data_IF_005854943569
#
_entry.id   IF_005854943569
#
_cell.length_a   1.000
_cell.length_b   1.000
_cell.length_c   1.000
_cell.angle_alpha   90.00
_cell.angle_beta   90.00
_cell.angle_gamma   90.00
#
_symmetry.space_group_name_H-M   'P 1'
#
loop_
_entity.id
_entity.type
_entity.pdbx_description
1 polymer ?
#
# COMPACT_ATOMS: atom_id res chain seq x y z
N UNK A 1 13.75 25.57 2.89
CA UNK A 1 12.29 25.48 3.28
C UNK A 1 11.73 26.56 3.22
N UNK A 2 12.22 27.43 4.70
CA UNK A 2 11.27 28.74 4.36
C UNK A 2 11.28 29.78 3.04
N UNK A 3 12.39 29.42 2.49
CA UNK A 3 12.25 30.74 0.63
C UNK A 3 10.98 30.13 0.30
N UNK A 4 10.26 28.71 0.06
CA UNK A 4 9.63 28.15 -0.50
C UNK A 4 8.31 28.53 -0.64
N UNK A 5 7.80 29.24 0.42
CA UNK A 5 6.56 29.85 0.93
C UNK A 5 6.64 30.95 1.26
N UNK A 6 7.63 31.20 1.65
CA UNK A 6 8.08 33.01 2.24
C UNK A 6 8.38 33.21 3.40
N UNK A 7 8.81 34.50 3.95
CA UNK A 7 9.34 33.85 5.78
C UNK A 7 8.01 34.19 6.70
N UNK A 8 6.76 34.22 6.04
CA UNK A 8 5.65 34.47 6.98
C UNK A 8 5.20 32.45 7.21
N UNK A 9 5.54 31.77 6.13
CA UNK A 9 5.15 30.39 6.84
C UNK A 9 6.21 29.89 7.62
N UNK A 10 5.28 28.88 8.99
CA UNK A 10 5.91 28.18 9.84
C UNK A 10 6.37 26.76 9.15
N UNK A 11 7.17 26.40 9.41
CA UNK A 11 7.91 25.17 8.36
C UNK A 11 8.18 23.85 9.86
N UNK A 12 7.54 22.80 9.95
CA UNK A 12 8.19 21.92 10.87
C UNK A 12 7.89 20.62 10.88
N UNK A 13 9.22 19.54 10.53
CA UNK A 13 9.60 18.36 9.99
C UNK A 13 8.08 17.68 10.69
N UNK A 14 7.26 16.53 10.03
CA UNK A 14 6.11 15.92 10.16
C UNK A 14 6.47 14.38 10.55
N UNK A 15 7.87 14.30 10.90
CA UNK A 15 8.66 12.91 11.07
C UNK A 15 8.07 11.86 9.98
N UNK A 16 8.33 10.96 10.36
CA UNK A 16 8.29 9.52 9.56
C UNK A 16 9.98 9.01 8.82
N UNK A 17 10.55 8.16 8.15
CA UNK A 17 11.41 7.72 8.35
C UNK A 17 12.49 8.46 7.37
N UNK A 18 12.03 8.53 6.70
CA UNK A 18 12.88 9.46 5.43
C UNK A 18 13.31 10.64 5.46
N UNK A 19 12.36 11.42 6.81
CA UNK A 19 12.72 13.18 6.84
C UNK A 19 12.31 14.03 5.62
N UNK A 20 11.06 13.33 5.15
CA UNK A 20 11.02 14.36 3.75
C UNK A 20 9.28 15.26 3.82
N UNK A 21 8.89 14.88 4.92
CA UNK A 21 7.74 15.56 4.91
C UNK A 21 7.60 16.52 6.46
N UNK A 22 6.86 17.60 5.86
CA UNK A 22 6.72 18.69 6.85
C UNK A 22 5.36 19.49 6.63
N UNK A 23 5.09 19.80 7.54
CA UNK A 23 3.95 20.86 8.05
C UNK A 23 4.33 22.35 7.45
N UNK A 24 3.12 23.30 7.09
CA UNK A 24 3.37 24.40 6.64
C UNK A 24 2.18 25.18 7.22
N UNK A 25 2.37 25.95 8.45
CA UNK A 25 1.13 26.47 8.73
C UNK A 25 1.52 28.42 8.02
N UNK A 26 0.27 29.31 8.06
CA UNK A 26 0.21 30.58 8.35
C UNK A 26 -1.41 31.00 8.09
N UNK A 27 -1.34 31.92 8.99
CA UNK A 27 -2.69 31.81 9.62
C UNK A 27 -3.75 30.67 9.60
N UNK A 28 -4.79 30.71 9.39
CA UNK A 28 -6.10 29.57 8.87
C UNK A 28 -5.44 28.65 8.03
N UNK A 29 -4.12 28.74 7.17
CA UNK A 29 -3.72 28.15 6.23
C UNK A 29 -3.14 26.52 6.84
N UNK A 30 -3.03 25.50 6.46
CA UNK A 30 -2.14 24.38 7.33
C UNK A 30 -1.71 23.61 5.20
N UNK A 31 -1.13 23.27 5.15
CA UNK A 31 -0.22 22.55 3.92
C UNK A 31 0.61 21.00 4.70
N UNK A 32 0.47 19.75 3.77
CA UNK A 32 1.42 19.08 4.31
C UNK A 32 2.44 19.24 3.25
N UNK A 33 3.73 19.15 2.91
CA UNK A 33 4.89 19.38 1.75
C UNK A 33 5.72 18.05 2.06
N UNK A 34 5.57 17.38 0.73
CA UNK A 34 6.48 16.30 0.56
C UNK A 34 7.45 16.60 -0.42
N UNK A 35 8.80 15.74 -0.07
CA UNK A 35 9.88 16.39 -0.74
C UNK A 35 9.54 14.96 -1.94
N UNK A 36 10.41 15.14 -3.43
CA UNK A 36 10.42 14.31 -4.61
C UNK A 36 9.12 13.22 -4.40
N UNK A 37 7.86 13.59 -3.94
CA UNK A 37 6.78 12.88 -4.55
C UNK A 37 6.69 11.77 -5.70
N UNK A 38 6.25 10.91 -6.00
CA UNK A 38 5.80 10.32 -7.38
C UNK A 38 5.02 11.08 -8.42
N UNK A 39 5.22 11.51 -9.56
CA UNK A 39 3.83 12.03 -10.47
C UNK A 39 3.10 11.54 -10.31
N UNK A 40 2.53 10.15 -9.35
CA UNK A 40 1.28 9.25 -9.46
C UNK A 40 0.58 10.21 -8.48
N UNK A 41 1.20 10.48 -7.47
CA UNK A 41 0.11 11.58 -7.04
C UNK A 41 -0.94 12.39 -7.56
N UNK A 42 -0.88 13.63 -8.73
CA UNK A 42 -1.48 13.88 -9.33
C UNK A 42 -2.49 13.35 -9.83
N UNK A 43 -2.83 12.05 -10.53
CA UNK A 43 -3.79 11.36 -10.50
C UNK A 43 -4.94 11.13 -9.62
N UNK A 44 -4.31 10.52 -8.33
CA UNK A 44 -4.34 9.85 -7.14
C UNK A 44 -5.65 11.13 -6.65
N UNK A 45 -4.46 12.68 -6.49
CA UNK A 45 -5.44 13.63 -6.15
C UNK A 45 -6.67 14.47 -6.87
N UNK A 46 -6.50 13.79 -8.24
CA UNK A 46 -7.85 14.35 -9.46
C UNK A 46 -8.77 13.22 -9.20
N UNK A 47 -8.51 12.44 -9.03
CA UNK A 47 -9.55 10.75 -8.15
C UNK A 47 -9.74 11.42 -7.18
N UNK A 48 -9.61 12.21 -6.47
CA UNK A 48 -9.75 11.93 -4.70
C UNK A 48 -9.92 10.85 -4.09
N UNK A 49 -8.47 9.80 -4.07
CA UNK A 49 -8.08 9.15 -3.36
C UNK A 49 -6.75 9.60 -2.35
N UNK A 50 -6.36 10.70 -2.12
CA UNK A 50 -5.56 11.14 -1.84
C UNK A 50 -6.09 12.45 -1.38
N UNK A 51 -5.71 13.36 -0.50
CA UNK A 51 -5.94 14.63 0.12
C UNK A 51 -5.42 15.65 -1.23
N UNK A 52 -6.11 16.64 -1.43
CA UNK A 52 -5.93 17.62 -2.85
C UNK A 52 -4.59 18.27 -2.93
N UNK A 53 -4.07 17.76 -3.74
CA UNK A 53 -2.25 18.44 -4.33
C UNK A 53 -2.59 20.01 -4.79
N UNK A 54 -2.12 20.99 -4.12
CA UNK A 54 -2.63 21.77 -4.17
C UNK A 54 -1.24 23.06 -5.24
N UNK A 55 -0.32 22.37 -5.35
CA UNK A 55 0.55 23.06 -5.87
C UNK A 55 1.99 22.24 -5.97
N UNK A 56 2.99 22.12 -6.99
CA UNK A 56 3.88 21.30 -7.41
C UNK A 56 5.18 22.20 -7.90
N UNK A 57 6.04 22.16 -7.11
CA UNK A 57 7.21 23.21 -6.92
C UNK A 57 8.45 22.78 -7.47
N UNK A 58 9.49 22.75 -8.80
CA UNK A 58 10.66 22.14 -8.72
C UNK A 58 11.37 23.35 -8.22
N UNK A 59 12.73 22.94 -7.72
CA UNK A 59 13.55 23.69 -7.13
C UNK A 59 14.97 23.85 -8.06
N UNK A 60 15.66 24.83 -7.80
CA UNK A 60 16.41 25.20 -8.50
C UNK A 60 17.58 23.90 -8.68
N UNK A 61 17.85 23.23 -7.59
CA UNK A 61 18.74 22.22 -7.15
C UNK A 61 18.39 20.87 -7.77
N UNK A 62 17.14 20.95 -8.49
CA UNK A 62 16.63 19.41 -9.24
C UNK A 62 15.17 18.78 -8.36
N UNK A 63 15.68 19.50 -7.18
CA UNK A 63 13.91 18.72 -6.34
C UNK A 63 12.81 19.02 -6.53
N UNK A 64 11.79 18.14 -6.15
CA UNK A 64 10.53 18.43 -6.67
C UNK A 64 9.52 18.73 -5.12
N UNK A 65 9.13 19.54 -4.94
CA UNK A 65 8.52 19.99 -3.45
C UNK A 65 6.61 19.57 -3.84
N UNK A 66 5.79 18.99 -3.49
CA UNK A 66 4.47 19.20 -3.63
C UNK A 66 4.01 19.83 -2.22
N UNK A 67 3.10 19.82 -2.14
CA UNK A 67 2.05 20.84 -1.26
C UNK A 67 0.58 19.99 -1.38
N UNK A 68 0.22 19.74 -0.60
CA UNK A 68 -1.27 18.82 -0.50
C UNK A 68 -1.64 19.75 0.84
N UNK A 69 -3.04 19.81 0.29
CA UNK A 69 -4.23 20.23 1.82
C UNK A 69 -3.40 19.64 2.97
N UNK A 70 -3.64 20.46 4.12
CA UNK A 70 -3.57 19.75 5.20
C UNK A 70 -5.18 19.13 5.72
N UNK A 71 -6.06 17.84 6.10
CA UNK A 71 -6.91 17.69 6.78
C UNK A 71 -6.67 17.04 8.53
N UNK A 72 -7.68 17.66 9.30
CA UNK A 72 -7.97 17.12 10.19
C UNK A 72 -8.44 15.98 10.31
N UNK A 73 -8.37 14.81 10.60
CA UNK A 73 -8.23 13.41 10.46
C UNK A 73 -7.46 12.47 11.46
N UNK A 74 -8.13 11.34 11.08
CA UNK A 74 -7.31 10.25 11.91
C UNK A 74 -6.83 9.06 10.77
N UNK A 75 -6.21 7.76 11.72
CA UNK A 75 -5.87 6.69 10.92
C UNK A 75 -7.36 5.29 11.24
N UNK A 76 -7.13 4.95 10.42
CA UNK A 76 -8.52 3.75 10.69
C UNK A 76 -7.86 2.75 11.41
N UNK A 77 -8.88 2.22 12.79
CA UNK A 77 -8.48 1.33 13.72
C UNK A 77 -8.94 -0.20 12.81
N UNK A 78 -8.17 -1.36 13.01
CA UNK A 78 -8.35 -2.52 12.64
C UNK A 78 -9.53 -3.19 12.17
N UNK A 79 -10.75 -2.88 13.43
CA UNK A 79 -11.50 -3.18 13.57
C UNK A 79 -12.60 -2.19 12.34
N UNK A 80 -12.27 -1.56 11.67
CA UNK A 80 -12.88 -0.58 10.73
C UNK A 80 -12.81 -0.64 9.65
N UNK A 81 -11.53 -1.43 9.02
CA UNK A 81 -11.15 -2.61 7.89
C UNK A 81 -12.32 -2.97 7.49
N UNK A 82 -13.35 -3.69 8.49
CA UNK A 82 -14.73 -4.14 7.09
C UNK A 82 -15.65 -3.22 6.88
N UNK A 83 -15.68 -1.84 6.87
CA UNK A 83 -16.63 -0.73 7.02
C UNK A 83 -17.03 -1.00 5.16
N UNK A 84 -18.11 -0.45 4.81
CA UNK A 84 -18.03 -0.54 3.43
C UNK A 84 -17.33 0.48 2.48
N UNK A 85 -17.82 1.62 2.93
CA UNK A 85 -16.57 2.40 2.58
C UNK A 85 -14.92 2.33 2.05
N UNK A 86 -14.36 1.10 2.89
CA UNK A 86 -12.92 0.96 2.36
C UNK A 86 -13.15 -0.22 1.21
N UNK A 87 -14.01 -1.24 1.00
CA UNK A 87 -14.18 -1.87 0.06
C UNK A 87 -14.53 -0.86 -0.94
N UNK A 88 -15.29 0.30 -0.97
CA UNK A 88 -15.92 0.82 -2.06
C UNK A 88 -14.81 2.00 -2.60
N UNK A 89 -14.12 2.16 -1.88
CA UNK A 89 -12.70 3.25 -2.04
C UNK A 89 -11.59 2.24 -2.58
N UNK A 90 -11.14 0.98 -2.46
CA UNK A 90 -10.44 0.01 -2.73
C UNK A 90 -10.95 -0.29 -4.09
N UNK A 91 -12.06 -0.63 -4.31
CA UNK A 91 -12.39 -1.06 -6.17
C UNK A 91 -12.57 0.04 -6.23
N UNK A 92 -12.65 1.29 -6.00
CA UNK A 92 -12.41 2.50 -7.16
C UNK A 92 -11.09 2.53 -7.67
N UNK A 93 -9.90 2.49 -6.26
CA UNK A 93 -8.88 2.50 -7.01
C UNK A 93 -8.56 1.45 -7.87
N UNK A 94 -9.07 0.12 -7.89
CA UNK A 94 -8.47 -0.96 -9.31
C UNK A 94 -9.00 -0.94 -10.44
N UNK A 95 -10.59 0.08 -10.16
CA UNK A 95 -10.86 0.03 -11.77
C UNK A 95 -10.99 1.69 -12.01
N UNK A 96 -9.79 2.44 -11.77
CA UNK A 96 -10.00 3.72 -12.26
C UNK A 96 -8.42 3.44 -13.45
N UNK A 97 -9.75 3.69 -14.42
CA UNK A 97 -8.59 3.69 -16.12
C UNK A 97 -7.47 4.89 -15.94
N UNK A 98 -7.65 6.09 -15.29
CA UNK A 98 -7.14 7.60 -15.16
C UNK A 98 -5.80 6.87 -15.23
N UNK A 99 -6.05 5.99 -13.28
CA UNK A 99 -4.91 5.73 -12.27
C UNK A 99 -4.03 4.82 -13.41
N UNK A 100 -4.66 3.87 -14.03
CA UNK A 100 -3.97 2.84 -14.22
C UNK A 100 -3.03 3.19 -15.95
N UNK A 101 -4.22 4.41 -16.42
CA UNK A 101 -3.24 4.58 -17.62
C UNK A 101 -2.09 5.81 -17.50
N UNK A 102 -2.16 6.11 -16.00
CA UNK A 102 -0.93 7.38 -15.75
C UNK A 102 -0.09 6.22 -15.23
N UNK A 103 0.04 5.09 -14.28
CA UNK A 103 0.92 4.32 -13.47
C UNK A 103 1.80 3.53 -14.70
N UNK A 104 1.38 3.20 -15.80
CA UNK A 104 1.59 2.47 -16.83
C UNK A 104 2.57 3.60 -17.96
N UNK A 105 2.48 5.03 -17.57
CA UNK A 105 3.34 5.60 -18.48
C UNK A 105 4.97 5.58 -17.64
N UNK A 106 4.47 5.47 -16.31
CA UNK A 106 5.57 5.49 -15.48
C UNK A 106 6.48 4.61 -15.71
N UNK A 107 5.56 2.91 -15.48
CA UNK A 107 6.26 2.04 -14.70
C UNK A 107 6.68 0.90 -16.22
N UNK A 108 7.33 0.47 -16.69
CA UNK A 108 7.24 -0.28 -17.96
C UNK A 108 6.40 -1.55 -18.10
N UNK A 109 5.93 -2.18 -17.41
CA UNK A 109 4.94 -3.40 -17.49
C UNK A 109 3.96 -3.31 -16.64
N UNK A 110 2.65 -4.43 -16.40
CA UNK A 110 2.39 -5.19 -15.39
C UNK A 110 3.39 -5.91 -14.37
N UNK A 111 3.21 -6.23 -13.36
CA UNK A 111 4.46 -7.41 -12.58
C UNK A 111 3.24 -8.81 -12.37
N UNK A 112 4.49 -9.68 -12.85
CA UNK A 112 3.70 -10.97 -12.82
C UNK A 112 4.01 -11.60 -11.90
N UNK A 113 3.61 -12.66 -11.25
CA UNK A 113 3.13 -13.54 -10.19
C UNK A 113 5.13 -14.15 -10.25
N UNK A 114 5.20 -14.68 -11.44
CA UNK A 114 6.80 -15.00 -11.38
C UNK A 114 8.11 -14.14 -10.86
N UNK A 115 7.45 -13.06 -11.78
CA UNK A 115 8.40 -11.87 -11.34
C UNK A 115 8.67 -10.89 -10.00
N UNK A 116 7.39 -11.09 -9.36
CA UNK A 116 7.25 -11.05 -7.66
C UNK A 116 7.42 -11.51 -6.86
N UNK A 117 7.48 -12.96 -7.29
CA UNK A 117 8.08 -14.12 -7.04
C UNK A 117 9.42 -13.76 -6.78
N UNK A 118 10.13 -13.58 -7.60
CA UNK A 118 11.79 -13.71 -7.80
C UNK A 118 12.30 -12.50 -7.35
N UNK A 119 11.71 -11.67 -7.35
CA UNK A 119 11.75 -9.88 -6.43
C UNK A 119 12.26 -10.55 -5.20
N UNK A 120 11.19 -10.77 -4.48
CA UNK A 120 11.25 -11.00 -2.51
C UNK A 120 12.24 -12.51 -2.39
N UNK A 121 11.91 -13.70 -3.23
CA UNK A 121 13.59 -14.18 -2.91
C UNK A 121 14.68 -14.27 -2.66
N UNK A 122 14.87 -13.13 -4.11
CA UNK A 122 16.32 -12.02 -3.78
C UNK A 122 16.88 -11.50 -3.06
N UNK A 123 15.22 -10.82 -1.94
CA UNK A 123 15.77 -10.44 -0.92
C UNK A 123 16.04 -10.95 0.56
N UNK A 124 15.38 -11.51 0.42
CA UNK A 124 15.59 -12.84 1.21
C UNK A 124 16.81 -13.28 2.01
N UNK A 125 17.59 -12.92 2.99
CA UNK A 125 19.15 -13.65 3.09
C UNK A 125 19.02 -15.03 3.73
N UNK A 126 20.42 -15.46 4.27
CA UNK A 126 20.58 -17.04 4.43
C UNK A 126 19.78 -17.78 5.98
N UNK A 127 19.46 -16.20 6.96
CA UNK A 127 18.97 -17.04 7.81
C UNK A 127 17.19 -17.05 7.80
N UNK A 128 16.91 -16.20 7.26
CA UNK A 128 15.58 -16.53 6.85
C UNK A 128 15.22 -17.65 5.83
N UNK A 129 15.63 -17.91 5.25
CA UNK A 129 15.76 -18.92 3.85
C UNK A 129 16.17 -20.17 4.88
N UNK A 130 16.58 -20.35 6.23
CA UNK A 130 17.09 -21.30 6.82
C UNK A 130 15.94 -21.59 7.20
N UNK A 131 14.46 -20.93 7.52
CA UNK A 131 13.75 -20.93 8.31
C UNK A 131 12.43 -21.86 7.97
N UNK A 132 12.04 -23.37 8.73
CA UNK A 132 11.32 -24.80 8.24
C UNK A 132 10.09 -23.83 7.55
N UNK A 133 9.24 -23.07 8.24
CA UNK A 133 7.87 -22.17 7.78
C UNK A 133 8.10 -21.29 6.83
N UNK A 134 9.40 -20.75 6.18
CA UNK A 134 10.10 -19.92 5.13
C UNK A 134 9.94 -21.04 3.79
N UNK A 135 11.07 -22.22 4.47
CA UNK A 135 10.78 -23.83 3.43
C UNK A 135 9.57 -24.08 2.27
N UNK A 136 8.94 -24.06 3.51
CA UNK A 136 7.82 -24.77 3.12
C UNK A 136 6.69 -23.52 2.75
N UNK A 137 6.98 -22.70 2.64
CA UNK A 137 6.34 -21.65 2.09
C UNK A 137 6.67 -21.35 0.61
N UNK A 138 7.74 -21.28 0.43
CA UNK A 138 8.19 -21.13 -1.01
C UNK A 138 8.24 -21.91 -1.86
N UNK A 139 7.88 -23.47 -1.08
CA UNK A 139 7.75 -24.96 -1.99
C UNK A 139 6.30 -24.45 -2.34
N UNK A 140 5.27 -23.74 -1.16
CA UNK A 140 4.14 -23.67 -1.95
C UNK A 140 4.02 -22.92 -3.11
N UNK A 141 4.36 -21.44 -2.77
CA UNK A 141 5.07 -20.66 -3.94
C UNK A 141 4.95 -20.68 -5.38
N UNK A 142 6.22 -22.00 -5.16
CA UNK A 142 7.03 -22.17 -6.24
C UNK A 142 5.78 -23.48 -7.18
N UNK A 143 5.14 -23.87 -6.36
CA UNK A 143 4.23 -24.80 -6.84
C UNK A 143 3.08 -24.05 -7.96
N UNK A 144 2.42 -23.33 -7.19
CA UNK A 144 1.23 -22.83 -7.27
C UNK A 144 1.23 -21.41 -8.23
N UNK A 145 2.75 -20.74 -8.49
CA UNK A 145 3.16 -19.54 -9.39
C UNK A 145 2.21 -19.89 -10.38
N UNK A 146 1.86 -20.80 -11.48
CA UNK A 146 1.45 -21.03 -12.28
C UNK A 146 0.33 -20.60 -12.50
N UNK A 147 -0.46 -21.29 -11.36
CA UNK A 147 -2.23 -21.56 -10.75
C UNK A 147 -2.52 -20.14 -10.33
N UNK A 148 -1.95 -18.93 -10.32
CA UNK A 148 -2.42 -18.12 -10.12
C UNK A 148 -2.52 -16.79 -10.76
N UNK A 149 -2.71 -17.15 -12.29
CA UNK A 149 -2.40 -15.90 -12.86
C UNK A 149 -3.65 -15.44 -13.16
N UNK A 150 -3.85 -13.94 -13.31
CA UNK A 150 -4.96 -13.33 -13.63
C UNK A 150 -4.51 -12.54 -14.57
N UNK A 151 -5.87 -12.40 -15.79
CA UNK A 151 -5.58 -11.38 -16.88
C UNK A 151 -6.02 -10.42 -16.51
N UNK A 152 -6.86 -9.98 -15.91
CA UNK A 152 -6.84 -8.41 -14.75
C UNK A 152 -6.26 -7.80 -14.50
N UNK A 153 -5.51 -6.12 -14.93
CA UNK A 153 -4.26 -5.51 -14.10
C UNK A 153 -5.24 -4.98 -13.55
N UNK A 154 -4.53 -4.43 -12.44
CA UNK A 154 -5.26 -3.06 -11.89
C UNK A 154 -3.97 -2.00 -11.18
N UNK A 155 -4.04 -1.01 -10.63
CA UNK A 155 -3.26 -0.23 -9.75
C UNK A 155 -3.83 -1.00 -8.36
N UNK A 156 -2.90 -1.67 -7.71
CA UNK A 156 -2.31 -1.93 -6.61
C UNK A 156 -2.04 -0.74 -5.79
N UNK A 157 -2.42 -1.00 -4.71
CA UNK A 157 -1.27 0.12 -3.56
C UNK A 157 -0.52 -0.88 -3.14
N UNK A 158 -0.26 -2.32 -2.64
CA UNK A 158 1.06 -2.28 -2.27
C UNK A 158 1.07 -2.61 -1.10
N UNK A 159 0.42 -1.86 0.12
CA UNK A 159 0.21 -2.01 1.43
C UNK A 159 -0.81 -1.04 2.18
N UNK A 160 -2.06 -2.33 2.21
CA UNK A 160 -3.26 -1.80 2.78
C UNK A 160 -3.52 -1.52 4.02
N UNK A 161 -2.38 -1.28 4.68
CA UNK A 161 -2.16 -1.24 6.78
C UNK A 161 -3.45 -0.42 6.54
N UNK A 162 -3.83 -0.81 8.09
CA UNK A 162 -5.10 0.54 8.33
C UNK A 162 -4.77 1.76 8.70
N UNK A 163 -3.24 1.77 9.44
CA UNK A 163 -2.46 3.07 9.23
C UNK A 163 -2.88 3.84 8.16
N UNK A 164 -2.37 3.24 6.89
CA UNK A 164 -2.11 3.81 5.83
C UNK A 164 -4.24 4.62 4.87
N UNK A 165 -4.75 4.65 6.03
CA UNK A 165 -6.55 4.86 5.36
C UNK A 165 -6.75 5.79 6.49
N UNK A 166 -6.69 6.79 5.79
CA UNK A 166 -7.20 8.41 6.86
C UNK A 166 -8.74 8.62 6.37
N UNK A 167 -9.46 8.65 7.59
CA UNK A 167 -10.57 9.03 7.95
C UNK A 167 -10.60 10.39 8.47
N UNK A 168 -10.84 11.55 7.16
CA UNK A 168 -11.29 12.96 7.40
C UNK A 168 -12.22 13.46 8.59
N UNK A 169 -12.38 14.47 9.32
CA UNK A 169 -13.75 15.04 9.90
C UNK A 169 -15.11 15.34 8.93
N UNK A 170 -14.60 15.41 7.75
CA UNK A 170 -16.32 15.46 6.79
C UNK A 170 -16.66 14.35 6.56
N UNK A 171 -15.71 13.02 7.10
CA UNK A 171 -16.28 11.63 7.06
C UNK A 171 -15.32 10.99 5.15
N UNK A 172 -14.68 11.99 4.64
CA UNK A 172 -13.97 11.43 3.38
C UNK A 172 -12.98 10.38 3.84
N UNK A 173 -12.79 9.22 3.23
CA UNK A 173 -11.75 8.54 3.30
C UNK A 173 -10.76 8.74 2.15
N UNK A 174 -8.95 8.77 2.63
CA UNK A 174 -8.12 8.75 1.61
C UNK A 174 -7.27 7.37 2.66
N UNK A 175 -7.16 6.85 1.18
CA UNK A 175 -5.51 6.28 0.93
C UNK A 175 -4.23 6.98 1.06
N UNK A 176 -3.54 6.55 1.90
CA UNK A 176 -1.96 7.14 1.51
C UNK A 176 -0.97 6.16 1.30
N UNK A 177 0.28 6.63 1.17
CA UNK A 177 1.89 6.16 0.75
C UNK A 177 1.40 5.27 -0.07
N UNK A 178 1.61 6.38 -1.14
CA UNK A 178 1.58 5.36 -2.90
C UNK A 178 3.29 4.96 -3.09
N UNK A 179 4.25 4.93 -2.45
CA UNK A 179 5.56 4.68 -2.55
C UNK A 179 5.46 3.10 -3.24
N UNK A 180 4.57 1.82 -2.91
CA UNK A 180 4.85 0.97 -3.04
C UNK A 180 3.83 0.67 -4.20
N UNK A 181 2.79 1.26 -4.89
CA UNK A 181 1.96 1.29 -6.18
C UNK A 181 2.18 0.20 -7.46
N UNK A 182 1.85 0.08 -7.59
CA UNK A 182 2.38 -1.43 -8.82
C UNK A 182 1.13 -1.64 -9.86
N UNK A 183 1.14 -1.39 -11.02
CA UNK A 183 0.13 -2.16 -11.44
C UNK A 183 0.25 -3.91 -11.75
N UNK A 184 -0.64 -4.70 -11.16
CA UNK A 184 -0.70 -6.21 -10.57
C UNK A 184 -2.32 -6.87 -10.43
N UNK A 185 -2.35 -7.62 -10.10
CA UNK A 185 -3.47 -8.88 -9.63
C UNK A 185 -4.09 -7.80 -8.49
N UNK A 186 -5.41 -7.51 -8.19
CA UNK A 186 -6.23 -6.94 -7.33
C UNK A 186 -5.99 -8.05 -6.49
N UNK A 187 -5.75 -9.28 -6.14
CA UNK A 187 -5.84 -10.24 -5.13
C UNK A 187 -4.65 -9.86 -4.33
N UNK A 188 -3.69 -8.91 -4.84
CA UNK A 188 -2.60 -8.29 -3.75
C UNK A 188 -3.22 -7.77 -2.73
N UNK A 189 -4.10 -6.66 -3.49
CA UNK A 189 -4.40 -5.78 -2.01
C UNK A 189 -5.35 -6.67 -1.36
N UNK A 190 -6.29 -7.10 -2.06
CA UNK A 190 -7.63 -7.94 -1.59
C UNK A 190 -7.28 -9.43 -0.19
N UNK A 191 -6.18 -10.09 -0.97
CA UNK A 191 -5.96 -10.77 0.18
C UNK A 191 -5.29 -10.31 1.40
N UNK A 192 -4.09 -9.26 1.70
CA UNK A 192 -3.93 -8.54 2.33
C UNK A 192 -4.73 -7.93 3.24
N UNK A 193 -5.48 -7.07 3.36
CA UNK A 193 -6.83 -6.53 3.47
C UNK A 193 -7.81 -7.90 4.42
N UNK A 194 -7.83 -8.77 3.59
CA UNK A 194 -9.07 -9.87 4.22
C UNK A 194 -8.52 -10.95 5.12
N UNK A 195 -7.31 -11.21 5.15
CA UNK A 195 -6.02 -12.21 6.01
C UNK A 195 -5.95 -10.91 6.83
N UNK A 196 -5.60 -10.27 7.03
CA UNK A 196 -5.43 -9.31 8.14
C UNK A 196 -6.19 -8.47 8.91
N UNK A 197 -7.30 -8.54 8.38
CA UNK A 197 -8.55 -7.64 9.28
C UNK A 197 -9.84 -8.48 9.17
N UNK A 198 -10.01 -8.93 8.27
CA UNK A 198 -11.07 -9.61 8.39
C UNK A 198 -11.62 -11.06 8.62
N UNK A 199 -12.52 -11.37 9.65
CA UNK A 199 -12.88 -13.25 10.03
C UNK A 199 -12.79 -13.87 8.93
N UNK A 200 -12.71 -14.92 8.58
CA UNK A 200 -12.59 -15.69 7.10
C UNK A 200 -14.34 -15.83 6.77
N UNK A 201 -14.89 -16.28 7.51
CA UNK A 201 -16.76 -16.20 7.76
C UNK A 201 -17.24 -14.99 7.29
N UNK A 202 -16.52 -14.02 7.08
CA UNK A 202 -17.24 -12.41 6.38
C UNK A 202 -16.33 -12.17 5.02
N UNK A 203 -15.47 -12.93 4.59
CA UNK A 203 -14.53 -12.64 3.52
C UNK A 203 -15.82 -12.36 2.18
N UNK A 204 -16.81 -13.12 2.35
CA UNK A 204 -18.12 -12.94 1.01
C UNK A 204 -18.78 -11.75 1.04
N UNK A 205 -19.22 -11.56 2.51
CA UNK A 205 -20.02 -10.52 2.44
C UNK A 205 -18.81 -8.96 1.71
N UNK A 206 -17.43 -9.03 2.52
CA UNK A 206 -16.84 -8.12 2.00
C UNK A 206 -16.37 -7.63 0.58
N UNK A 207 -16.33 -9.21 -0.08
CA UNK A 207 -16.28 -9.03 -1.58
C UNK A 207 -17.24 -9.11 -2.23
N UNK A 208 -18.39 -8.88 -1.93
CA UNK A 208 -20.08 -8.65 -2.32
C UNK A 208 -19.79 -6.91 -2.25
N UNK A 209 -19.51 -6.42 -0.94
CA UNK A 209 -19.45 -5.18 -1.19
C UNK A 209 -18.30 -4.42 -1.94
N UNK A 210 -17.07 -4.88 -2.52
CA UNK A 210 -15.96 -4.41 -3.18
C UNK A 210 -16.69 -4.90 -4.35
N UNK A 211 -17.46 -5.92 -4.54
CA UNK A 211 -18.18 -6.44 -6.31
C UNK A 211 -17.82 -7.30 -6.75
N UNK A 212 -17.10 -8.20 -5.87
CA UNK A 212 -16.23 -9.75 -6.62
C UNK A 212 -17.13 -10.78 -5.87
N UNK A 213 -16.77 -11.90 -6.19
CA UNK A 213 -17.12 -13.20 -5.83
C UNK A 213 -15.80 -13.96 -5.24
N UNK A 214 -15.91 -14.40 -4.02
CA UNK A 214 -15.22 -15.64 -3.62
C UNK A 214 -15.01 -16.58 -4.25
N UNK A 215 -14.54 -16.76 -5.05
CA UNK A 215 -13.62 -18.01 -6.01
C UNK A 215 -12.90 -18.76 -5.15
N UNK A 216 -12.68 -20.36 -5.53
CA UNK A 216 -11.83 -21.07 -5.13
C UNK A 216 -10.34 -20.25 -5.83
N UNK A 217 -10.34 -19.82 -7.08
CA UNK A 217 -9.12 -19.24 -7.83
C UNK A 217 -8.74 -17.95 -7.27
N UNK A 218 -9.67 -16.97 -6.43
CA UNK A 218 -9.43 -16.18 -6.10
C UNK A 218 -8.80 -16.26 -4.63
N UNK A 219 -9.57 -17.12 -4.08
CA UNK A 219 -8.73 -17.68 -2.41
C UNK A 219 -7.57 -18.09 -2.77
N UNK A 220 -6.89 -18.98 -3.67
CA UNK A 220 -5.32 -19.20 -4.43
C UNK A 220 -4.85 -18.42 -4.17
N UNK A 221 -5.02 -17.25 -5.14
CA UNK A 221 -4.39 -15.88 -5.64
C UNK A 221 -3.98 -15.16 -4.17
N UNK A 222 -4.87 -15.10 -3.28
CA UNK A 222 -4.79 -14.46 -2.04
C UNK A 222 -4.10 -14.34 -1.19
N UNK A 223 -4.07 -15.96 -0.80
CA UNK A 223 -3.61 -17.05 -0.14
C UNK A 223 -1.53 -16.71 -0.42
N UNK A 224 -1.60 -16.99 -1.96
CA UNK A 224 -0.69 -16.71 -2.58
C UNK A 224 0.42 -15.83 -2.51
N UNK A 225 -0.31 -14.12 -2.49
CA UNK A 225 0.25 -12.76 -2.41
C UNK A 225 0.50 -12.78 -0.68
N UNK A 226 -0.43 -13.00 -0.16
CA UNK A 226 -0.54 -12.68 1.17
C UNK A 226 0.49 -13.97 1.70
N UNK A 227 1.31 -15.13 1.41
CA UNK A 227 2.25 -15.87 2.07
C UNK A 227 3.44 -14.74 1.09
N UNK A 228 3.49 -14.79 0.32
CA UNK A 228 4.46 -13.94 -0.68
C UNK A 228 5.25 -12.70 0.38
N UNK A 229 4.29 -11.83 0.61
CA UNK A 229 4.27 -10.85 1.76
C UNK A 229 4.93 -10.71 2.55
N UNK A 230 4.11 -11.76 3.16
CA UNK A 230 4.46 -12.02 4.58
C UNK A 230 6.21 -12.47 4.89
N UNK A 231 6.64 -12.91 3.31
CA UNK A 231 7.96 -13.26 3.45
C UNK A 231 8.82 -12.30 3.42
N UNK A 232 8.83 -11.12 3.22
CA UNK A 232 9.59 -9.85 3.60
C UNK A 232 8.94 -9.31 4.09
N UNK A 233 7.70 -9.41 4.47
CA UNK A 233 7.45 -8.61 6.29
C UNK A 233 8.99 -9.55 7.31
N UNK A 234 8.91 -10.37 7.18
CA UNK A 234 9.82 -11.40 8.04
C UNK A 234 11.43 -10.93 7.91
N UNK A 235 11.97 -10.52 6.85
CA UNK A 235 13.21 -10.27 6.50
C UNK A 235 13.08 -8.88 7.16
N UNK A 236 11.85 -8.20 6.59
CA UNK A 236 11.80 -6.53 7.22
C UNK A 236 12.38 -6.41 8.60
N UNK A 237 11.27 -7.06 9.48
CA UNK A 237 11.21 -7.46 10.94
C UNK A 237 12.79 -7.71 11.60
N UNK A 238 13.52 -8.66 10.75
CA UNK A 238 14.59 -9.16 11.07
C UNK A 238 15.98 -8.28 10.70
N UNK A 239 15.86 -7.49 10.16
CA UNK A 239 16.74 -6.54 9.20
C UNK A 239 16.47 -5.16 10.25
N UNK A 240 14.78 -4.87 11.29
CA UNK A 240 15.41 -4.12 12.39
C UNK A 240 15.31 -4.54 13.48
N UNK A 241 15.64 -5.60 14.02
CA UNK A 241 16.30 -6.19 15.00
C UNK A 241 14.87 -6.43 15.99
N UNK A 242 13.80 -6.71 15.24
CA UNK A 242 12.48 -6.99 15.72
C UNK A 242 11.89 -8.13 16.14
N UNK A 243 12.42 -9.17 16.93
CA UNK A 243 12.37 -10.60 16.96
C UNK A 243 10.81 -10.94 17.57
N UNK A 244 10.37 -10.23 17.90
CA UNK A 244 8.78 -10.87 18.34
C UNK A 244 7.56 -10.65 17.10
N UNK A 245 8.00 -9.26 16.24
CA UNK A 245 7.13 -9.26 14.97
C UNK A 245 7.35 -10.08 13.98
N UNK A 246 8.76 -10.77 14.08
CA UNK A 246 9.25 -11.52 13.54
C UNK A 246 8.82 -13.31 13.26
N UNK A 247 8.57 -13.45 14.42
CA UNK A 247 8.08 -14.65 15.36
C UNK A 247 6.60 -14.47 14.93
N UNK A 248 5.59 -12.93 15.52
CA UNK A 248 4.50 -13.44 14.75
C UNK A 248 4.03 -13.49 13.53
N UNK A 249 5.00 -12.82 12.58
CA UNK A 249 4.78 -13.14 10.72
C UNK A 249 5.18 -14.69 10.49
N UNK A 250 6.39 -15.73 11.41
CA UNK A 250 6.53 -17.21 10.87
C UNK A 250 5.35 -17.56 11.88
N UNK A 251 5.04 -17.53 12.95
CA UNK A 251 3.53 -18.14 12.99
C UNK A 251 2.40 -17.98 11.78
N UNK A 252 2.57 -16.36 11.74
CA UNK A 252 1.15 -16.14 10.78
C UNK A 252 0.84 -17.34 9.14
N UNK A 253 2.18 -16.90 9.03
CA UNK A 253 2.70 -17.95 7.55
C UNK A 253 2.40 -19.11 7.49
N UNK A 254 2.74 -19.89 8.84
CA UNK A 254 2.37 -21.51 9.00
C UNK A 254 1.22 -21.70 9.12
N UNK A 255 0.49 -20.47 9.81
CA UNK A 255 -0.95 -20.86 9.98
C UNK A 255 -2.22 -21.02 8.53
N UNK A 256 -2.01 -20.06 7.93
CA UNK A 256 -2.17 -19.98 6.44
C UNK A 256 -2.10 -20.96 5.55
N UNK A 257 -0.81 -21.57 5.50
CA UNK A 257 -0.35 -22.76 4.51
C UNK A 257 -0.91 -24.03 5.14
#
# INVERSE_FOLDING_TARGET
MEHLLGQEWEITPAGGATGEAFYAEFEDQRLFLKRNSSPFLAVLSAEGIVPKLVWTKRLENGDVITAQQWLPGRELKPSEMNHELVARLLKKIHRSEPMLTMLSRLENSPLLPATLFQMVINELDHEVLSLPEVEKTITFLKEEVENVRCDEKVVCHGDVNHNNWLLAEDNQLYLIDWDGAMIADPAIDLGMLLYWYIPEGNWKEWLTMYGEKLTDHLRLRMKWYVALQTLSSIQWYKDKNRTKEKEKWIRFINDIL
#
